data_IF_828850345796
#
_entry.id   IF_828850345796
#
_cell.length_a   1.000
_cell.length_b   1.000
_cell.length_c   1.000
_cell.angle_alpha   90.00
_cell.angle_beta   90.00
_cell.angle_gamma   90.00
#
_symmetry.space_group_name_H-M   'P 1'
#
loop_
_entity.id
_entity.type
_entity.pdbx_description
1 polymer ?
#
# COMPACT_ATOMS: atom_id res chain seq x y z
N UNK A 1 -4.28 0.78 -9.94
CA UNK A 1 -5.73 -0.41 -9.39
C UNK A 1 -6.02 -1.24 -10.60
N UNK A 2 -6.11 -3.10 -10.55
CA UNK A 2 -6.82 -3.46 -11.41
C UNK A 2 -8.71 -3.52 -11.65
N UNK A 3 -9.14 -2.84 -12.89
CA UNK A 3 -10.25 -2.39 -13.35
C UNK A 3 -10.12 -2.78 -14.32
N UNK A 4 -11.55 -3.66 -14.39
CA UNK A 4 -11.86 -3.77 -16.39
C UNK A 4 -12.84 -2.90 -16.81
N UNK A 5 -12.25 -2.43 -17.82
CA UNK A 5 -13.09 -1.81 -19.23
C UNK A 5 -14.51 -1.83 -19.90
N UNK A 6 -14.66 -0.94 -20.33
CA UNK A 6 -16.19 -1.48 -21.03
C UNK A 6 -16.18 -2.24 -22.09
N UNK A 7 -15.06 -3.14 -22.29
CA UNK A 7 -15.20 -3.91 -23.46
C UNK A 7 -14.46 -5.20 -22.57
N UNK A 8 -14.70 -5.36 -21.22
CA UNK A 8 -14.55 -6.71 -20.60
C UNK A 8 -12.97 -7.01 -20.69
N UNK A 9 -12.12 -5.87 -20.73
CA UNK A 9 -10.64 -6.50 -20.93
C UNK A 9 -9.80 -5.75 -19.47
N UNK A 10 -9.32 -6.85 -18.84
CA UNK A 10 -8.49 -6.27 -17.21
C UNK A 10 -7.06 -5.04 -17.71
N UNK A 11 -7.07 -3.96 -16.96
CA UNK A 11 -5.70 -2.73 -17.36
C UNK A 11 -6.02 -2.60 -15.87
N UNK A 12 -4.98 -2.17 -15.73
CA UNK A 12 -3.58 -1.13 -14.74
C UNK A 12 -4.22 -0.04 -14.72
N UNK A 13 -4.75 1.05 -13.84
CA UNK A 13 -5.12 2.06 -13.95
C UNK A 13 -4.07 3.11 -12.64
N UNK A 14 -3.27 3.81 -13.21
CA UNK A 14 -2.59 4.32 -12.51
C UNK A 14 -2.89 5.97 -12.18
N UNK A 15 -3.17 6.64 -10.83
CA UNK A 15 -3.65 8.23 -10.82
C UNK A 15 -2.24 8.64 -11.11
N UNK A 16 -1.91 9.93 -12.17
CA UNK A 16 -1.14 10.70 -11.84
C UNK A 16 -1.20 12.12 -11.17
N UNK A 17 0.03 12.71 -10.55
CA UNK A 17 -0.22 13.41 -9.89
C UNK A 17 -1.26 14.94 -10.64
N UNK A 18 -1.30 15.14 -11.44
CA UNK A 18 -2.10 16.02 -12.29
C UNK A 18 -3.56 15.27 -11.80
N UNK A 19 -4.06 14.84 -10.99
CA UNK A 19 -5.09 14.22 -11.08
C UNK A 19 -5.76 13.08 -12.11
N UNK A 20 -4.92 12.97 -13.59
CA UNK A 20 -5.16 12.37 -14.30
C UNK A 20 -4.93 10.58 -14.15
N UNK A 21 -6.32 10.07 -14.92
CA UNK A 21 -5.88 8.52 -14.75
C UNK A 21 -5.46 8.05 -15.92
N UNK A 22 -3.93 7.13 -15.85
CA UNK A 22 -3.86 6.54 -16.96
C UNK A 22 -4.11 4.92 -16.69
N UNK A 23 -4.68 4.32 -18.08
CA UNK A 23 -4.99 2.89 -17.81
C UNK A 23 -3.64 2.14 -18.51
N UNK A 24 -3.17 1.30 -18.59
CA UNK A 24 -1.65 0.26 -19.24
C UNK A 24 -2.20 -1.01 -19.41
N UNK A 25 -2.20 -1.71 -20.63
CA UNK A 25 -2.18 -3.18 -20.76
C UNK A 25 -1.38 -3.69 -20.06
N UNK A 26 -1.83 -4.70 -18.86
CA UNK A 26 -1.16 -5.67 -18.15
C UNK A 26 0.24 -6.32 -18.74
N UNK A 27 0.20 -6.38 -19.92
CA UNK A 27 1.63 -6.83 -20.79
C UNK A 27 2.52 -5.93 -21.02
N UNK A 28 2.36 -4.73 -20.45
CA UNK A 28 3.40 -3.75 -20.41
C UNK A 28 3.80 -3.12 -18.91
N UNK A 29 3.02 -3.91 -17.58
CA UNK A 29 3.74 -4.09 -16.18
C UNK A 29 5.04 -4.43 -16.12
N UNK A 30 5.90 -3.65 -15.50
CA UNK A 30 7.11 -4.58 -15.15
C UNK A 30 6.67 -5.57 -13.87
N UNK A 31 7.95 -5.97 -13.39
CA UNK A 31 7.94 -6.98 -12.11
C UNK A 31 6.85 -5.99 -10.98
N UNK A 32 5.78 -7.07 -10.85
CA UNK A 32 4.71 -5.98 -9.58
C UNK A 32 4.59 -7.25 -8.54
N UNK A 33 3.64 -6.91 -7.66
CA UNK A 33 3.75 -7.70 -6.68
C UNK A 33 1.99 -7.16 -5.97
N UNK A 34 1.49 -8.07 -5.41
CA UNK A 34 0.13 -7.92 -4.86
C UNK A 34 0.38 -6.72 -3.56
N UNK A 35 -0.32 -6.31 -3.64
CA UNK A 35 -0.42 -4.64 -2.25
C UNK A 35 -1.36 -4.46 -1.73
N UNK A 36 -2.05 -5.91 -1.14
CA UNK A 36 -3.25 -5.77 -0.12
C UNK A 36 -2.62 -5.69 1.33
N UNK A 37 -1.38 -6.12 1.61
CA UNK A 37 -0.80 -5.41 2.41
C UNK A 37 0.80 -5.41 2.21
N UNK A 38 1.21 -3.97 2.92
CA UNK A 38 2.53 -3.69 2.82
C UNK A 38 3.41 -3.60 4.01
N UNK A 39 4.94 -4.04 3.37
CA UNK A 39 5.60 -3.50 4.78
C UNK A 39 5.93 -2.10 5.01
N UNK A 40 5.93 -2.20 6.47
CA UNK A 40 6.32 -0.39 6.83
C UNK A 40 7.23 0.41 6.16
N UNK A 41 8.26 -0.54 5.33
CA UNK A 41 9.34 0.58 4.87
C UNK A 41 8.84 0.82 3.56
N UNK A 42 8.08 -0.33 2.71
CA UNK A 42 7.33 0.18 1.35
C UNK A 42 6.33 1.31 1.76
N UNK A 43 5.84 1.49 2.88
CA UNK A 43 4.91 2.43 3.54
C UNK A 43 5.64 4.02 3.27
N UNK A 44 6.68 4.05 3.35
CA UNK A 44 7.16 5.17 3.66
C UNK A 44 6.94 6.13 2.55
N UNK A 45 7.01 7.21 2.98
CA UNK A 45 6.35 8.43 2.05
C UNK A 45 4.92 9.03 1.82
N UNK A 46 4.29 7.42 2.10
CA UNK A 46 2.41 7.40 1.91
C UNK A 46 2.07 7.56 3.34
N UNK A 47 0.46 8.03 3.02
CA UNK A 47 -0.09 8.03 4.32
C UNK A 47 -1.57 7.64 3.88
N UNK A 48 -2.42 7.30 4.91
CA UNK A 48 -3.58 6.29 4.35
C UNK A 48 -4.42 7.42 5.74
N UNK A 49 -6.20 7.33 5.49
CA UNK A 49 -6.52 8.07 6.33
C UNK A 49 -6.93 6.97 7.51
N UNK A 50 -6.91 5.39 7.38
CA UNK A 50 -6.62 4.44 8.29
C UNK A 50 -6.01 3.35 7.87
N UNK A 51 -4.98 3.18 8.96
CA UNK A 51 -3.94 2.17 8.78
C UNK A 51 -4.11 1.01 9.78
N UNK A 52 -4.18 -0.08 9.51
CA UNK A 52 -3.97 -1.47 10.26
C UNK A 52 -2.68 -2.38 10.46
N UNK A 53 -2.18 -1.79 11.87
CA UNK A 53 -0.60 -2.35 12.31
C UNK A 53 -0.89 -3.94 12.11
N UNK A 54 -0.36 -4.62 11.91
CA UNK A 54 0.16 -5.95 12.34
C UNK A 54 1.25 -6.71 12.78
N UNK A 55 1.27 -6.57 13.92
CA UNK A 55 2.86 -7.18 14.91
C UNK A 55 2.78 -8.88 14.54
N UNK A 56 4.05 -9.31 14.75
CA UNK A 56 4.26 -10.70 15.08
C UNK A 56 4.12 -10.69 16.34
N UNK A 57 3.33 -12.28 16.28
CA UNK A 57 3.39 -12.48 17.83
C UNK A 57 4.60 -13.26 18.55
N UNK A 58 5.67 -12.60 18.15
CA UNK A 58 6.94 -13.30 18.44
C UNK A 58 7.94 -11.70 18.30
N UNK A 59 9.06 -11.66 19.54
CA UNK A 59 9.42 -10.39 19.66
C UNK A 59 10.79 -10.36 18.68
N UNK A 60 10.70 -9.97 17.31
CA UNK A 60 12.06 -10.10 16.61
C UNK A 60 12.94 -8.80 16.43
N UNK A 61 14.42 -8.86 15.87
CA UNK A 61 15.27 -7.72 16.08
C UNK A 61 14.78 -6.44 15.18
N UNK A 62 13.47 -6.79 14.05
CA UNK A 62 12.89 -6.09 13.55
C UNK A 62 11.98 -5.01 14.16
N UNK A 63 11.42 -5.55 15.15
CA UNK A 63 10.55 -4.43 16.22
C UNK A 63 11.38 -3.24 16.54
N UNK A 64 11.34 -2.66 15.95
CA UNK A 64 12.23 -1.08 16.81
C UNK A 64 11.20 -0.31 16.77
N UNK A 65 11.88 0.77 17.97
CA UNK A 65 10.96 1.85 18.25
C UNK A 65 10.71 2.97 16.87
N UNK A 66 11.88 3.09 16.08
CA UNK A 66 11.61 3.74 14.63
C UNK A 66 10.53 3.12 14.19
N UNK A 67 10.34 1.81 13.50
CA UNK A 67 9.86 1.14 12.66
C UNK A 67 8.36 1.01 13.22
N UNK A 68 8.26 1.03 14.73
CA UNK A 68 6.69 1.51 15.01
C UNK A 68 6.19 2.67 15.05
N UNK A 69 6.94 4.01 14.97
CA UNK A 69 6.50 5.27 14.93
C UNK A 69 6.35 5.49 13.19
N UNK A 70 7.36 4.96 12.79
CA UNK A 70 6.59 4.94 11.01
C UNK A 70 5.52 4.55 10.71
N UNK A 71 5.36 3.00 11.44
CA UNK A 71 4.13 2.91 10.76
C UNK A 71 2.84 3.68 11.33
N UNK A 72 2.82 3.99 12.83
CA UNK A 72 2.11 5.30 13.15
C UNK A 72 1.65 6.25 12.21
N UNK A 73 2.67 7.04 12.01
CA UNK A 73 2.84 7.92 11.27
C UNK A 73 2.30 7.78 10.06
N UNK A 74 1.89 6.36 9.65
CA UNK A 74 1.08 6.27 8.14
C UNK A 74 0.13 6.87 8.06
N UNK A 75 -0.93 6.92 9.58
CA UNK A 75 -2.52 6.85 9.89
C UNK A 75 -2.32 8.56 9.94
N UNK A 76 -3.46 9.15 9.31
CA UNK A 76 -3.81 10.67 9.21
C UNK A 76 -5.42 10.62 9.92
N UNK A 77 -5.86 9.98 10.42
CA UNK A 77 -7.22 9.87 10.98
C UNK A 77 -7.20 8.54 12.15
N UNK A 78 -7.09 7.43 11.50
CA UNK A 78 -7.41 6.28 12.92
C UNK A 78 -5.77 5.23 12.40
N UNK A 79 -5.72 4.96 13.42
CA UNK A 79 -4.67 3.70 13.26
C UNK A 79 -5.67 2.51 14.27
N UNK A 80 -5.78 0.75 13.85
CA UNK A 80 -5.63 0.00 14.46
C UNK A 80 -4.69 -0.67 14.70
N UNK A 81 -4.57 -1.43 15.99
CA UNK A 81 -2.89 -2.28 15.93
C UNK A 81 -3.76 -3.52 16.04
N UNK A 82 -2.37 -4.57 15.99
CA UNK A 82 -2.85 -5.92 16.04
C UNK A 82 -1.31 -6.61 16.46
N UNK A 83 -1.67 -6.98 17.39
CA UNK A 83 -0.30 -7.22 18.00
C UNK A 83 -0.44 -8.62 19.11
#
# INVERSE_FOLDING_TARGET
ILLWDGEQTLRMHFSLPDGGIKAVPLSRLPEHETAFAITVHKSQGSEFHHTALALPNQIMPVLTRELLYTAVTRARARLSLYA
#
